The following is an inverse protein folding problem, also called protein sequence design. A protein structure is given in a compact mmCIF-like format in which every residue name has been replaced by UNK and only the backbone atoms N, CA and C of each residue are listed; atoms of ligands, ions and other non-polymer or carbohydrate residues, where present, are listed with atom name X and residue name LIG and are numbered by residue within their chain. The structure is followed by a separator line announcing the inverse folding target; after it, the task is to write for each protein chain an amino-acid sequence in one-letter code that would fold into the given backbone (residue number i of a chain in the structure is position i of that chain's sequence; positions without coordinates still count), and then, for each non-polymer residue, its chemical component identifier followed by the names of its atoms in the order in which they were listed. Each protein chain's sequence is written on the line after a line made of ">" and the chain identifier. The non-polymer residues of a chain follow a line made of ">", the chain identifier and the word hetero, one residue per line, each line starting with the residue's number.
data_IF_957371244368
#
_entry.id   IF_957371244368
#
_cell.length_a   1.000
_cell.length_b   1.000
_cell.length_c   1.000
_cell.angle_alpha   90.00
_cell.angle_beta   90.00
_cell.angle_gamma   90.00
#
_symmetry.space_group_name_H-M   'P 1'
#
loop_
_entity.id
_entity.type
_entity.pdbx_description
1 polymer ?
#
# COMPACT_ATOMS: atom_id res chain seq x y z
N UNK A 1 -19.83 -2.17 -9.72
CA UNK A 1 -18.44 -1.99 -10.24
C UNK A 1 -17.79 -2.78 -9.13
N UNK A 2 -16.81 -3.62 -9.49
CA UNK A 2 -16.38 -4.15 -8.97
C UNK A 2 -14.91 -3.14 -8.67
N UNK A 3 -14.95 -3.18 -7.60
CA UNK A 3 -13.86 -2.05 -7.07
C UNK A 3 -12.51 -1.89 -7.91
N UNK A 4 -11.60 -0.43 -6.98
CA UNK A 4 -10.39 -0.49 -8.22
C UNK A 4 -9.52 -1.43 -7.35
N UNK A 5 -9.46 -2.82 -6.70
CA UNK A 5 -8.82 -3.55 -6.25
C UNK A 5 -8.62 -4.55 -7.24
N UNK A 6 -10.20 -5.02 -8.30
CA UNK A 6 -10.15 -6.08 -9.45
C UNK A 6 -9.07 -6.90 -9.77
N UNK A 7 -8.11 -5.37 -10.56
CA UNK A 7 -7.18 -6.11 -11.50
C UNK A 7 -5.72 -7.09 -10.19
N UNK A 8 -5.84 -5.70 -9.34
CA UNK A 8 -4.97 -6.58 -8.08
C UNK A 8 -5.03 -7.80 -7.50
N UNK A 9 -6.39 -8.15 -7.77
CA UNK A 9 -6.65 -9.90 -7.58
C UNK A 9 -6.49 -10.73 -8.37
N UNK A 10 -7.51 -10.28 -9.82
CA UNK A 10 -6.79 -11.13 -11.30
C UNK A 10 -5.22 -11.36 -11.19
N UNK A 11 -4.11 -9.95 -10.91
CA UNK A 11 -3.17 -10.43 -10.95
C UNK A 11 -1.87 -11.48 -9.94
N UNK A 12 -3.08 -11.49 -8.87
CA UNK A 12 -2.75 -12.52 -7.36
C UNK A 12 -2.82 -13.51 -8.02
N UNK A 13 -3.94 -14.24 -8.02
CA UNK A 13 -4.70 -15.23 -8.49
C UNK A 13 -3.92 -15.64 -9.53
N UNK A 14 -3.11 -15.38 -11.08
CA UNK A 14 -2.27 -15.72 -12.49
C UNK A 14 -1.08 -15.78 -11.85
N UNK A 15 -0.41 -15.43 -10.72
CA UNK A 15 1.07 -15.44 -10.20
C UNK A 15 0.60 -17.30 -8.83
N UNK A 16 -0.43 -17.07 -8.46
CA UNK A 16 -0.56 -18.19 -7.85
C UNK A 16 -1.15 -19.58 -8.75
N UNK A 17 -1.77 -19.49 -9.71
CA UNK A 17 -2.22 -20.60 -10.47
C UNK A 17 -1.02 -20.92 -11.14
N UNK A 18 0.22 -19.84 -11.59
CA UNK A 18 1.32 -20.77 -11.96
C UNK A 18 2.66 -20.89 -10.96
N UNK A 19 2.53 -20.88 -9.32
CA UNK A 19 2.58 -21.02 -8.46
C UNK A 19 4.42 -20.03 -8.49
N UNK A 20 4.20 -19.08 -9.01
CA UNK A 20 5.22 -18.48 -8.96
C UNK A 20 4.93 -17.60 -7.21
N UNK A 21 6.31 -17.51 -6.75
CA UNK A 21 6.23 -16.63 -5.06
C UNK A 21 6.20 -15.26 -5.39
N UNK A 22 5.23 -14.62 -4.48
CA UNK A 22 5.32 -13.53 -4.12
C UNK A 22 5.13 -12.92 -2.85
N UNK A 23 5.44 -11.34 -2.84
CA UNK A 23 5.05 -10.94 -1.82
C UNK A 23 4.11 -9.89 -2.25
N UNK A 24 3.25 -9.12 -0.69
CA UNK A 24 2.38 -7.86 -1.19
C UNK A 24 2.63 -7.18 0.31
N UNK A 25 3.05 -6.16 -0.78
CA UNK A 25 3.46 -4.55 0.80
C UNK A 25 2.38 -3.75 0.72
N UNK A 26 2.08 -3.83 1.70
CA UNK A 26 0.30 -3.02 1.95
C UNK A 26 0.81 -1.81 2.65
N UNK A 27 1.14 -0.73 1.72
CA UNK A 27 1.99 0.45 2.26
C UNK A 27 0.74 1.62 2.71
N UNK A 28 -0.56 1.52 2.85
CA UNK A 28 -1.39 2.65 2.88
C UNK A 28 -1.80 3.48 2.02
N UNK A 29 -1.86 4.60 2.34
CA UNK A 29 -2.08 5.88 1.36
C UNK A 29 -0.39 6.63 1.34
N UNK A 30 -0.38 6.96 -0.13
CA UNK A 30 1.09 7.59 0.32
C UNK A 30 0.53 9.79 0.44
N UNK A 31 1.87 10.07 1.24
CA UNK A 31 1.69 11.10 1.96
C UNK A 31 1.63 12.45 0.65
N UNK A 32 2.12 11.94 -0.15
CA UNK A 32 2.08 13.04 -1.12
C UNK A 32 0.78 12.71 -2.04
N UNK A 33 -0.26 12.02 -1.83
CA UNK A 33 -1.16 12.11 -2.32
C UNK A 33 -2.25 12.23 -1.19
N UNK A 34 -1.95 13.24 0.16
CA UNK A 34 -2.91 13.24 0.90
C UNK A 34 -3.56 14.10 0.66
N UNK A 35 -3.40 15.60 0.24
CA UNK A 35 -3.82 16.74 -0.24
C UNK A 35 -4.51 16.74 -1.93
N UNK A 36 -4.52 16.02 -2.67
CA UNK A 36 -5.15 15.62 -3.70
C UNK A 36 -6.30 14.87 -3.47
N UNK A 37 -5.91 14.24 -2.00
CA UNK A 37 -7.51 13.03 -2.01
C UNK A 37 -8.16 14.27 -0.93
N UNK A 38 -7.93 14.50 -0.28
CA UNK A 38 -8.84 15.18 1.15
C UNK A 38 -8.63 16.47 1.46
N UNK A 39 -8.14 16.92 0.73
CA UNK A 39 -7.95 18.67 -0.10
C UNK A 39 -7.16 19.07 1.06
N UNK A 40 -6.32 18.59 1.94
CA UNK A 40 -5.46 18.83 2.66
C UNK A 40 -4.66 20.37 2.26
N UNK A 41 -4.93 21.46 3.19
CA UNK A 41 -4.12 22.92 3.15
C UNK A 41 -3.53 22.40 3.55
N UNK A 42 -2.10 22.89 3.66
CA UNK A 42 -1.21 22.70 3.90
C UNK A 42 -0.85 24.45 5.34
N UNK A 43 -0.77 25.33 4.38
CA UNK A 43 -0.95 26.96 5.17
C UNK A 43 -1.80 27.67 5.67
N UNK A 44 -2.96 26.84 5.79
CA UNK A 44 -4.52 27.05 6.66
C UNK A 44 -5.02 26.07 7.67
N UNK A 45 -4.23 24.99 7.78
CA UNK A 45 -4.24 23.51 8.30
C UNK A 45 -5.81 22.67 8.41
N UNK A 46 -6.65 22.83 7.36
CA UNK A 46 -7.62 22.09 6.79
C UNK A 46 -7.98 21.18 5.83
N UNK A 47 -8.50 20.13 5.96
CA UNK A 47 -8.93 19.22 5.50
C UNK A 47 -10.72 18.66 5.38
N UNK A 48 -10.76 18.05 4.00
CA UNK A 48 -11.89 17.32 3.75
C UNK A 48 -11.80 16.10 4.63
N UNK A 49 -12.91 15.56 5.51
CA UNK A 49 -13.80 14.56 6.27
C UNK A 49 -14.49 14.07 5.26
N UNK A 50 -13.64 12.65 5.17
CA UNK A 50 -14.73 11.64 3.87
C UNK A 50 -15.97 10.79 4.92
N UNK A 51 -16.67 10.56 5.27
CA UNK A 51 -17.66 10.02 5.37
C UNK A 51 -17.94 10.58 7.04
N UNK A 52 -17.61 9.28 8.39
CA UNK A 52 -17.50 9.54 9.39
C UNK A 52 -15.88 10.03 10.33
N UNK A 53 -15.01 9.85 9.56
CA UNK A 53 -13.91 10.40 9.74
C UNK A 53 -13.39 9.30 10.76
N UNK A 54 -14.01 8.31 11.07
CA UNK A 54 -13.73 7.38 11.98
C UNK A 54 -12.65 6.33 11.83
N UNK A 55 -12.42 5.84 10.14
CA UNK A 55 -11.76 4.74 9.76
C UNK A 55 -9.99 5.21 10.00
N UNK A 56 -9.51 4.26 10.62
CA UNK A 56 -7.86 4.60 10.90
C UNK A 56 -7.44 4.13 9.91
N UNK A 57 -6.25 4.94 9.20
CA UNK A 57 -5.51 4.54 7.83
C UNK A 57 -4.19 5.06 8.20
N UNK A 58 -3.60 4.02 7.47
CA UNK A 58 -1.64 4.58 7.43
C UNK A 58 -1.27 5.52 6.22
N UNK A 59 -0.45 6.01 6.86
CA UNK A 59 -0.14 6.87 5.58
C UNK A 59 1.73 6.91 5.58
N UNK A 60 2.17 6.60 4.52
CA UNK A 60 3.86 6.35 4.28
C UNK A 60 4.45 7.18 3.11
N UNK A 61 5.57 8.05 3.59
CA UNK A 61 5.96 8.65 2.43
C UNK A 61 6.50 7.47 0.95
N UNK A 62 6.22 7.58 -0.13
CA UNK A 62 6.75 6.59 -1.19
C UNK A 62 8.11 6.43 -1.39
N UNK A 63 8.75 7.26 -0.91
CA UNK A 63 10.59 7.03 -0.48
C UNK A 63 10.85 6.28 0.32
N UNK A 64 10.12 6.47 1.49
CA UNK A 64 10.54 4.98 2.22
C UNK A 64 10.06 4.01 2.30
N UNK A 65 8.78 3.87 1.29
CA UNK A 65 8.81 2.55 1.20
C UNK A 65 9.50 2.02 -0.14
N UNK A 66 10.06 2.74 -0.92
CA UNK A 66 11.17 2.11 -1.85
C UNK A 66 12.04 1.73 -1.13
N UNK A 67 12.53 2.33 -0.11
CA UNK A 67 13.88 2.08 0.97
C UNK A 67 13.50 0.54 1.44
N UNK A 68 12.07 0.54 2.41
CA UNK A 68 12.15 -0.31 3.07
C UNK A 68 11.67 -2.00 2.20
N UNK A 69 11.14 -1.85 0.91
CA UNK A 69 11.02 -2.50 0.22
C UNK A 69 12.77 -3.32 -0.43
N UNK A 70 13.04 -2.59 -0.96
CA UNK A 70 14.84 -2.57 -1.40
C UNK A 70 15.57 -3.46 -0.27
N UNK A 71 15.45 -3.07 1.05
CA UNK A 71 15.76 -3.39 2.34
C UNK A 71 15.57 -4.81 2.58
N UNK A 72 13.99 -5.32 2.80
CA UNK A 72 13.47 -6.61 2.90
C UNK A 72 13.71 -7.58 1.90
N UNK A 73 14.04 -7.04 0.80
CA UNK A 73 14.43 -7.85 -0.75
C UNK A 73 15.64 -8.42 -0.78
N UNK A 74 16.41 -7.41 0.09
CA UNK A 74 18.01 -7.55 0.17
C UNK A 74 18.32 -8.37 1.02
N UNK A 75 17.40 -8.68 2.74
CA UNK A 75 17.70 -8.98 4.14
C UNK A 75 17.36 -10.26 4.71
N UNK A 76 15.56 -10.38 3.79
CA UNK A 76 15.19 -11.47 4.28
C UNK A 76 15.13 -12.53 3.57
N UNK A 77 14.90 -13.96 4.35
CA UNK A 77 15.53 -15.38 4.05
C UNK A 77 13.84 -15.46 2.57
N UNK A 78 14.33 -16.36 1.71
CA UNK A 78 13.22 -16.14 0.41
C UNK A 78 12.36 -16.85 1.12
N UNK A 79 12.47 -17.85 1.73
CA UNK A 79 11.31 -18.77 2.68
C UNK A 79 10.26 -17.84 3.71
N UNK A 80 11.18 -16.12 4.06
CA UNK A 80 10.22 -15.71 4.86
C UNK A 80 9.29 -15.05 3.89
N UNK A 81 9.92 -14.66 2.72
CA UNK A 81 8.77 -14.07 1.86
C UNK A 81 7.84 -14.32 0.88
N UNK A 82 8.16 -15.85 1.15
CA UNK A 82 6.87 -16.13 0.12
C UNK A 82 5.25 -16.63 0.16
N UNK A 83 4.90 -15.71 -0.35
CA UNK A 83 3.52 -15.54 0.16
C UNK A 83 3.10 -14.71 1.29
N UNK A 84 4.10 -14.13 1.84
CA UNK A 84 3.56 -12.91 3.02
C UNK A 84 3.10 -11.89 2.29
N UNK A 85 2.68 -11.11 3.61
CA UNK A 85 1.67 -9.65 3.30
C UNK A 85 2.34 -9.72 4.18
N UNK A 86 2.97 -7.82 3.82
CA UNK A 86 3.76 -7.41 4.99
C UNK A 86 2.51 -5.95 4.82
N UNK A 87 2.16 -5.13 6.29
CA UNK A 87 2.06 -4.08 6.62
C UNK A 87 3.10 -3.23 6.81
N UNK A 88 2.45 -1.89 6.36
CA UNK A 88 2.94 -0.78 6.83
C UNK A 88 2.63 -0.13 8.32
#
# INVERSE_FOLDING_TARGET
>A
MEGPNTIKKEVQDVLTQHQLPFTIFNTGLFAEYVAPFLNYNYSEGYMNVVGKGEMAFNITPRAEVGRFVAHVLSTAQKSDLQGARIPF
#
